data_IF_349824146165
#
_entry.id   IF_349824146165
#
_cell.length_a   1.000
_cell.length_b   1.000
_cell.length_c   1.000
_cell.angle_alpha   90.00
_cell.angle_beta   90.00
_cell.angle_gamma   90.00
#
_symmetry.space_group_name_H-M   'P 1'
#
loop_
_entity.id
_entity.type
_entity.pdbx_description
1 polymer ?
#
# COMPACT_ATOMS: atom_id res chain seq x y z
N UNK A 1 30.76 5.85 14.06
CA UNK A 1 30.37 6.82 12.77
C UNK A 1 29.58 8.02 13.28
N UNK A 2 29.64 9.02 12.50
CA UNK A 2 28.86 10.18 13.17
C UNK A 2 28.20 10.49 11.50
N UNK A 3 26.67 10.25 11.21
CA UNK A 3 26.47 10.91 10.55
C UNK A 3 26.52 12.19 9.96
N UNK A 4 26.48 12.35 8.70
CA UNK A 4 26.52 13.93 7.90
C UNK A 4 25.33 14.65 8.33
N UNK A 5 24.99 15.86 7.68
CA UNK A 5 24.07 17.01 8.35
C UNK A 5 23.11 16.39 7.31
N UNK A 6 23.13 15.85 6.25
CA UNK A 6 22.28 16.09 5.05
C UNK A 6 21.70 14.54 5.53
N UNK A 7 22.43 13.02 5.91
CA UNK A 7 21.89 12.06 6.43
C UNK A 7 20.82 12.34 7.73
N UNK A 8 21.30 13.42 8.68
CA UNK A 8 20.57 13.40 9.33
C UNK A 8 19.06 14.59 8.90
N UNK A 9 19.17 15.28 7.89
CA UNK A 9 18.02 15.59 7.56
C UNK A 9 17.17 14.42 6.72
N UNK A 10 17.75 13.32 6.12
CA UNK A 10 16.87 12.03 5.38
C UNK A 10 16.09 11.44 6.52
N UNK A 11 16.92 11.30 8.00
CA UNK A 11 16.52 10.54 9.05
C UNK A 11 15.08 11.54 9.43
N UNK A 12 15.25 12.65 9.57
CA UNK A 12 14.41 13.49 10.17
C UNK A 12 13.05 13.76 8.92
N UNK A 13 13.24 13.52 7.86
CA UNK A 13 12.26 13.05 7.00
C UNK A 13 11.24 11.64 7.18
N UNK A 14 12.13 10.50 7.16
CA UNK A 14 11.71 9.19 7.77
C UNK A 14 10.72 9.19 8.91
N UNK A 15 11.05 9.86 9.87
CA UNK A 15 10.85 9.95 11.06
C UNK A 15 9.43 10.60 11.09
N UNK A 16 9.64 11.66 10.19
CA UNK A 16 7.68 12.16 10.32
C UNK A 16 7.05 11.03 9.09
N UNK A 17 7.68 10.68 8.53
CA UNK A 17 6.83 9.89 7.24
C UNK A 17 5.94 8.47 8.44
N UNK A 18 7.03 7.97 9.23
CA UNK A 18 6.63 7.40 9.98
C UNK A 18 5.63 7.17 10.97
N UNK A 19 5.87 8.84 11.29
CA UNK A 19 4.76 9.42 12.36
C UNK A 19 3.19 9.59 11.70
N UNK A 20 3.31 9.43 10.68
CA UNK A 20 1.99 9.56 9.75
C UNK A 20 1.17 8.48 9.58
N UNK A 21 2.11 7.64 9.60
CA UNK A 21 1.51 5.88 9.33
C UNK A 21 0.94 5.81 10.93
N UNK A 22 1.87 5.49 11.87
CA UNK A 22 0.77 5.91 13.35
C UNK A 22 -0.49 6.46 13.91
N UNK A 23 -0.04 7.49 13.22
CA UNK A 23 -1.45 8.89 13.17
C UNK A 23 -2.26 8.11 12.30
N UNK A 24 -2.35 7.46 10.95
CA UNK A 24 -3.15 6.53 10.34
C UNK A 24 -3.81 6.06 11.06
N UNK A 25 -2.75 4.68 11.51
CA UNK A 25 -3.59 3.41 12.60
C UNK A 25 -4.32 3.50 13.34
N UNK A 26 -3.66 4.85 13.82
CA UNK A 26 -4.91 5.87 15.59
C UNK A 26 -6.09 5.61 15.20
N UNK A 27 -6.23 6.46 13.98
CA UNK A 27 -7.86 6.49 13.40
C UNK A 27 -8.67 5.45 13.15
N UNK A 28 -7.73 4.32 13.20
CA UNK A 28 -8.70 3.08 12.68
C UNK A 28 -9.03 1.73 13.83
N UNK A 29 -10.01 1.29 13.26
CA UNK A 29 -11.23 0.42 14.56
C UNK A 29 -9.37 -0.94 14.01
N UNK A 30 -8.18 -1.35 14.87
CA UNK A 30 -7.81 -2.62 14.24
C UNK A 30 -8.38 -3.86 15.24
N UNK A 31 -9.41 -3.62 16.29
CA UNK A 31 -9.76 -4.60 16.57
C UNK A 31 -10.71 -5.79 15.84
N UNK A 32 -10.39 -7.37 15.46
CA UNK A 32 -10.70 -8.22 14.36
C UNK A 32 -10.12 -8.04 13.26
N UNK A 33 -9.32 -7.43 12.78
CA UNK A 33 -8.09 -7.45 12.13
C UNK A 33 -7.09 -8.09 11.99
N UNK A 34 -6.89 -8.76 10.91
CA UNK A 34 -5.50 -9.61 11.32
C UNK A 34 -4.10 -8.42 10.59
N UNK A 35 -3.14 -9.55 11.19
CA UNK A 35 -2.07 -9.03 11.14
C UNK A 35 -1.43 -8.55 9.87
N UNK A 36 -1.52 -9.21 8.81
CA UNK A 36 -1.62 -9.46 7.16
C UNK A 36 -2.69 -8.17 7.03
N UNK A 37 -3.71 -8.23 7.24
CA UNK A 37 -4.25 -6.63 6.32
C UNK A 37 -4.27 -5.67 6.97
N UNK A 38 -3.59 -5.24 8.57
CA UNK A 38 -3.08 -4.14 8.75
C UNK A 38 -1.76 -4.17 8.01
N UNK A 39 -0.75 -5.17 7.49
CA UNK A 39 0.66 -4.55 6.83
C UNK A 39 0.11 -4.53 5.43
N UNK A 40 -0.80 -5.27 4.78
CA UNK A 40 -1.55 -4.58 3.33
C UNK A 40 -1.92 -2.75 3.66
N UNK A 41 -2.54 -2.93 4.57
CA UNK A 41 -3.38 -1.43 4.80
C UNK A 41 -1.75 -0.28 4.72
N UNK A 42 -0.88 -0.34 6.11
CA UNK A 42 0.34 0.15 6.21
C UNK A 42 1.22 0.34 4.67
N UNK A 43 1.18 -0.62 4.24
CA UNK A 43 1.99 -0.44 2.79
C UNK A 43 1.22 0.03 2.17
N UNK A 44 0.15 0.07 1.50
CA UNK A 44 -0.41 0.91 0.67
C UNK A 44 -0.45 2.21 0.78
N UNK A 45 -0.65 2.89 2.13
CA UNK A 45 -0.52 4.02 2.78
C UNK A 45 0.77 4.69 2.44
N UNK A 46 1.76 3.79 2.69
CA UNK A 46 3.44 4.21 2.58
C UNK A 46 3.58 4.56 0.71
N UNK A 47 2.71 3.73 -0.04
CA UNK A 47 3.18 4.04 -1.50
C UNK A 47 2.62 4.63 -2.16
N UNK A 48 1.10 4.47 -1.79
CA UNK A 48 0.06 5.18 -2.58
C UNK A 48 -0.17 6.75 -2.18
N UNK A 49 0.04 7.12 -0.73
CA UNK A 49 -0.11 8.44 0.15
C UNK A 49 0.75 9.34 0.43
N UNK A 50 1.75 8.64 0.99
CA UNK A 50 3.20 8.98 1.10
C UNK A 50 4.15 8.82 0.41
N UNK A 51 4.01 8.44 -0.83
CA UNK A 51 4.69 8.18 -1.94
C UNK A 51 6.38 8.05 -1.76
N UNK A 52 6.28 7.16 -0.87
CA UNK A 52 7.52 6.39 -0.01
C UNK A 52 7.99 4.94 -0.29
N UNK A 53 9.02 4.50 0.40
CA UNK A 53 9.33 2.90 -0.25
C UNK A 53 9.15 2.29 1.12
N UNK A 54 8.47 1.11 1.37
CA UNK A 54 8.71 0.55 2.98
C UNK A 54 9.43 -0.06 2.71
N UNK A 55 10.34 -0.07 4.03
CA UNK A 55 11.43 -0.23 4.81
C UNK A 55 11.84 -2.26 4.10
N UNK A 56 10.79 -2.39 4.80
CA UNK A 56 10.64 -4.05 4.65
C UNK A 56 10.07 -4.92 3.69
N UNK A 57 10.27 -3.43 2.33
CA UNK A 57 10.35 -4.47 0.78
C UNK A 57 11.36 -4.19 0.07
N UNK A 58 12.57 -5.01 0.29
CA UNK A 58 13.50 -5.06 -0.41
C UNK A 58 12.94 -5.54 -2.03
N UNK A 59 13.93 -5.23 -3.16
CA UNK A 59 13.54 -4.63 -4.33
C UNK A 59 13.63 -5.98 -5.17
N UNK A 60 14.01 -7.13 -4.53
CA UNK A 60 13.28 -8.36 -5.18
C UNK A 60 12.13 -8.38 -4.50
N UNK A 61 11.26 -7.62 -3.51
CA UNK A 61 9.65 -8.26 -3.66
C UNK A 61 8.80 -8.17 -4.78
N UNK A 62 9.57 -6.43 -5.77
CA UNK A 62 8.77 -5.94 -6.75
C UNK A 62 8.09 -7.28 -7.66
N UNK A 63 8.67 -8.61 -7.80
CA UNK A 63 8.23 -9.63 -8.79
C UNK A 63 6.89 -10.30 -8.22
N UNK A 64 6.83 -10.44 -7.49
CA UNK A 64 5.83 -11.01 -6.80
C UNK A 64 4.20 -10.35 -6.81
N UNK A 65 4.00 -9.35 -6.92
CA UNK A 65 2.57 -8.65 -6.44
C UNK A 65 2.07 -8.51 -7.64
N UNK A 66 2.08 -9.12 -8.55
CA UNK A 66 1.61 -8.71 -10.57
C UNK A 66 0.48 -10.02 -10.03
N UNK A 67 -0.61 -10.19 -9.74
CA UNK A 67 -1.24 -11.49 -9.15
C UNK A 67 -2.32 -11.13 -8.03
N UNK A 68 -2.91 -10.28 -8.01
CA UNK A 68 -3.71 -10.33 -6.96
C UNK A 68 -5.01 -9.80 -7.62
N UNK A 69 -5.64 -10.57 -8.52
CA UNK A 69 -7.28 -11.14 -8.22
C UNK A 69 -8.35 -9.76 -8.35
N UNK A 70 -8.43 -9.36 -9.74
CA UNK A 70 -9.89 -8.32 -9.56
C UNK A 70 -11.15 -9.34 -10.02
N UNK A 71 -11.94 -9.51 -8.65
CA UNK A 71 -12.79 -10.34 -8.46
C UNK A 71 -13.85 -9.44 -9.63
N UNK A 72 -14.26 -10.09 -10.48
CA UNK A 72 -15.19 -9.78 -11.46
C UNK A 72 -16.55 -10.06 -10.87
N UNK A 73 -17.49 -8.42 -10.54
CA UNK A 73 -18.48 -8.43 -10.61
C UNK A 73 -19.28 -9.13 -11.17
N UNK A 74 -20.74 -9.83 -10.45
CA UNK A 74 -21.56 -10.70 -11.77
C UNK A 74 -22.52 -9.69 -12.34
N UNK A 75 -22.69 -9.93 -13.90
CA UNK A 75 -23.51 -9.73 -14.59
C UNK A 75 -24.39 -8.29 -14.52
N UNK A 76 -24.00 -7.59 -15.86
CA UNK A 76 -25.64 -6.62 -16.32
C UNK A 76 -26.49 -7.24 -17.54
N UNK A 77 -27.50 -7.86 -17.31
CA UNK A 77 -28.37 -8.36 -18.66
C UNK A 77 -28.38 -7.45 -19.65
N UNK A 78 -28.18 -7.54 -20.86
CA UNK A 78 -28.91 -6.97 -22.01
C UNK A 78 -27.92 -6.65 -23.26
N UNK A 79 -27.04 -7.57 -23.28
CA UNK A 79 -26.48 -7.91 -24.88
C UNK A 79 -27.55 -8.87 -25.81
N UNK A 80 -28.11 -7.41 -26.51
CA UNK A 80 -28.52 -8.34 -28.04
C UNK A 80 -27.35 -8.61 -28.82
N UNK A 81 -27.32 -9.44 -29.12
CA UNK A 81 -26.40 -10.54 -30.16
C UNK A 81 -27.08 -9.45 -31.66
N UNK A 82 -26.48 -8.85 -32.28
CA UNK A 82 -27.32 -8.48 -33.49
C UNK A 82 -26.69 -9.47 -34.78
N UNK A 83 -27.47 -10.23 -35.85
CA UNK A 83 -27.17 -11.31 -35.99
C UNK A 83 -26.49 -10.63 -37.55
N UNK A 84 -25.45 -11.16 -37.54
CA UNK A 84 -24.74 -10.88 -39.30
C UNK A 84 -25.82 -10.99 -40.44
N UNK A 85 -25.63 -10.25 -41.73
CA UNK A 85 -26.68 -10.69 -42.68
C UNK A 85 -25.30 -11.69 -43.34
#
# INVERSE_FOLDING_TARGET
>A
MVETGEELALMRVSGRLLASVFEMLDRMDLAGLSTLAVNDRVERFITDTLKARPASKTDRSRRRDVGRVRRAEPARPGVRVRARR
#
